data_IF_352203922554
#
_entry.id   IF_352203922554
#
_cell.length_a   1.000
_cell.length_b   1.000
_cell.length_c   1.000
_cell.angle_alpha   90.00
_cell.angle_beta   90.00
_cell.angle_gamma   90.00
#
_symmetry.space_group_name_H-M   'P 1'
#
loop_
_entity.id
_entity.type
_entity.pdbx_description
1 polymer ?
#
# COMPACT_ATOMS: atom_id res chain seq x y z
N UNK A 1 26.15 -9.22 -22.52
CA UNK A 1 25.49 -8.14 -23.35
C UNK A 1 26.90 -7.30 -23.82
N UNK A 2 27.23 -6.65 -22.16
CA UNK A 2 27.76 -5.50 -22.30
C UNK A 2 29.72 -5.88 -22.35
N UNK A 3 30.18 -7.56 -22.44
CA UNK A 3 31.39 -8.11 -23.53
C UNK A 3 31.19 -7.91 -24.92
N UNK A 4 29.82 -8.52 -25.25
CA UNK A 4 30.07 -8.42 -27.04
C UNK A 4 29.61 -7.32 -27.71
N UNK A 5 29.52 -6.41 -26.76
CA UNK A 5 28.89 -4.94 -27.83
C UNK A 5 30.22 -4.18 -28.43
N UNK A 6 31.08 -3.75 -27.29
CA UNK A 6 32.75 -2.91 -27.08
C UNK A 6 33.24 -4.21 -28.29
N UNK A 7 33.40 -5.55 -28.33
CA UNK A 7 34.33 -6.07 -28.52
C UNK A 7 33.87 -6.06 -29.90
N UNK A 8 32.67 -6.38 -30.71
CA UNK A 8 32.21 -6.16 -31.98
C UNK A 8 32.36 -5.37 -32.51
N UNK A 9 32.12 -3.94 -32.15
CA UNK A 9 32.37 -2.84 -32.28
C UNK A 9 34.35 -2.61 -32.88
N UNK A 10 34.68 -2.48 -31.78
CA UNK A 10 35.84 -2.80 -31.91
C UNK A 10 36.42 -3.69 -33.46
N UNK A 11 36.42 -4.82 -33.47
CA UNK A 11 36.37 -5.79 -34.36
C UNK A 11 35.71 -5.27 -35.83
N UNK A 12 34.83 -4.31 -36.01
CA UNK A 12 34.32 -4.00 -37.43
C UNK A 12 35.01 -3.09 -36.92
N UNK A 13 35.39 -2.16 -36.56
CA UNK A 13 36.39 -1.15 -36.53
C UNK A 13 38.49 -1.45 -37.24
N UNK A 14 38.35 -2.18 -36.64
CA UNK A 14 40.21 -2.45 -36.40
C UNK A 14 40.15 -3.46 -37.01
N UNK A 15 39.57 -4.97 -37.41
CA UNK A 15 39.45 -6.18 -38.05
C UNK A 15 40.71 -7.18 -37.47
N UNK A 16 41.13 -6.39 -35.73
CA UNK A 16 41.69 -7.34 -35.09
C UNK A 16 41.49 -7.12 -33.45
N UNK A 17 41.70 -8.64 -32.49
CA UNK A 17 41.06 -8.93 -31.71
C UNK A 17 42.11 -8.60 -30.53
N UNK A 18 42.68 -7.82 -29.78
CA UNK A 18 43.62 -8.11 -28.95
C UNK A 18 43.44 -8.06 -27.62
N UNK A 19 44.42 -9.56 -27.19
CA UNK A 19 43.47 -9.88 -25.90
C UNK A 19 43.73 -8.99 -24.65
N UNK A 20 44.35 -8.10 -24.64
CA UNK A 20 43.85 -6.84 -23.46
C UNK A 20 42.22 -6.67 -23.91
N UNK A 21 41.70 -6.44 -24.91
CA UNK A 21 40.17 -6.40 -25.10
C UNK A 21 39.31 -7.34 -24.15
N UNK A 22 39.85 -8.42 -24.51
CA UNK A 22 38.89 -10.06 -24.02
C UNK A 22 39.15 -9.61 -22.51
N UNK A 23 40.40 -9.34 -21.78
CA UNK A 23 40.27 -9.19 -20.76
C UNK A 23 39.60 -7.72 -20.00
N UNK A 24 39.48 -6.97 -20.83
CA UNK A 24 38.71 -5.63 -20.30
C UNK A 24 37.48 -6.15 -20.05
N UNK A 25 37.25 -7.07 -21.26
CA UNK A 25 35.23 -7.17 -21.27
C UNK A 25 34.81 -8.46 -20.20
N UNK A 26 36.05 -9.05 -20.15
CA UNK A 26 35.65 -10.22 -18.82
C UNK A 26 35.83 -9.63 -17.50
N UNK A 27 36.58 -8.76 -17.49
CA UNK A 27 36.67 -7.38 -16.33
C UNK A 27 35.29 -6.99 -15.84
N UNK A 28 34.08 -6.55 -16.52
CA UNK A 28 33.41 -5.94 -17.08
C UNK A 28 32.22 -6.41 -16.39
N UNK A 29 32.48 -7.44 -17.34
CA UNK A 29 31.41 -9.02 -16.94
C UNK A 29 31.59 -9.11 -15.61
N UNK A 30 32.52 -9.48 -14.53
CA UNK A 30 32.95 -10.16 -13.43
C UNK A 30 31.98 -8.95 -12.70
N UNK A 31 32.58 -7.66 -12.73
CA UNK A 31 32.07 -6.37 -11.80
C UNK A 31 30.60 -6.00 -12.40
N UNK A 32 30.00 -6.03 -13.15
CA UNK A 32 28.77 -6.42 -13.31
C UNK A 32 27.68 -7.28 -12.63
N UNK A 33 28.23 -9.14 -12.71
CA UNK A 33 27.92 -9.83 -11.70
C UNK A 33 28.18 -9.53 -10.68
N UNK A 34 29.34 -9.20 -10.11
CA UNK A 34 29.43 -8.70 -8.66
C UNK A 34 28.37 -7.92 -8.19
N UNK A 35 28.11 -7.22 -8.70
CA UNK A 35 27.46 -5.48 -8.72
C UNK A 35 25.90 -5.92 -8.34
N UNK A 36 24.83 -7.01 -9.33
CA UNK A 36 23.78 -7.67 -9.20
C UNK A 36 23.59 -8.59 -8.08
N UNK A 37 24.82 -9.24 -7.80
CA UNK A 37 25.02 -9.96 -6.71
C UNK A 37 24.95 -9.39 -5.54
N UNK A 38 25.79 -8.67 -5.50
CA UNK A 38 25.83 -7.89 -3.69
C UNK A 38 25.61 -6.44 -3.91
N UNK A 39 25.64 -5.76 -5.20
CA UNK A 39 25.54 -4.58 -5.10
C UNK A 39 23.63 -4.37 -4.85
N UNK A 40 23.33 -4.75 -6.21
CA UNK A 40 21.91 -4.38 -6.31
C UNK A 40 20.97 -4.90 -4.76
N UNK A 41 20.82 -5.99 -4.31
CA UNK A 41 20.42 -6.64 -2.95
C UNK A 41 20.60 -5.61 -1.94
N UNK A 42 21.91 -4.88 -1.43
CA UNK A 42 22.41 -3.81 -0.48
C UNK A 42 21.52 -2.68 -0.87
N UNK A 43 21.41 -1.89 -1.77
CA UNK A 43 20.78 -1.20 -2.48
C UNK A 43 19.06 -0.90 -2.33
N UNK A 44 18.62 -2.43 -2.76
CA UNK A 44 17.01 -2.30 -2.65
C UNK A 44 17.12 -2.65 -1.20
N UNK A 45 17.64 -2.68 -0.19
CA UNK A 45 17.06 -3.25 1.31
C UNK A 45 17.29 -1.70 1.83
N UNK A 46 18.50 -1.10 1.52
CA UNK A 46 18.59 0.61 1.89
C UNK A 46 17.68 1.04 1.60
N UNK A 47 16.99 1.17 0.48
CA UNK A 47 15.48 2.02 -0.13
C UNK A 47 14.07 1.29 1.04
N UNK A 48 14.24 0.03 0.60
CA UNK A 48 12.91 -0.76 1.91
C UNK A 48 13.02 -0.51 3.19
N UNK A 49 14.20 0.09 3.76
CA UNK A 49 14.27 0.38 5.13
C UNK A 49 14.08 2.10 5.08
N UNK A 50 13.77 2.73 3.80
CA UNK A 50 14.19 4.23 4.33
C UNK A 50 12.68 4.65 3.72
N UNK A 51 11.67 3.72 3.08
CA UNK A 51 10.30 3.55 3.09
C UNK A 51 9.42 3.07 3.84
N UNK A 52 9.93 2.18 4.86
CA UNK A 52 9.32 2.02 5.76
C UNK A 52 9.96 3.05 6.94
N UNK A 53 10.73 3.62 7.23
CA UNK A 53 10.90 4.36 7.90
C UNK A 53 9.77 5.80 7.77
N UNK A 54 10.20 5.91 6.73
CA UNK A 54 9.06 7.10 6.14
C UNK A 54 6.98 7.24 6.86
N UNK A 55 7.07 5.90 5.88
CA UNK A 55 5.81 5.00 6.37
C UNK A 55 5.37 5.42 8.13
N UNK A 56 6.48 4.68 8.75
CA UNK A 56 6.32 5.19 10.31
C UNK A 56 6.25 6.49 10.86
N UNK A 57 7.14 7.30 10.09
CA UNK A 57 6.78 8.90 10.49
C UNK A 57 5.83 9.41 10.02
N UNK A 58 5.01 9.43 8.80
CA UNK A 58 4.04 9.64 8.45
C UNK A 58 2.48 9.78 9.01
N UNK A 59 2.77 8.49 9.97
CA UNK A 59 1.36 8.13 10.73
C UNK A 59 1.49 8.83 12.28
N UNK A 60 2.52 9.39 12.49
CA UNK A 60 2.76 9.12 13.95
C UNK A 60 2.59 10.90 14.35
N UNK A 61 1.51 10.79 15.53
CA UNK A 61 1.15 12.06 16.26
C UNK A 61 1.87 13.28 15.87
N UNK A 62 3.44 13.56 15.66
CA UNK A 62 4.13 14.70 15.41
C UNK A 62 4.06 15.16 14.13
N UNK A 63 3.59 14.21 12.92
CA UNK A 63 3.66 14.67 11.87
C UNK A 63 2.45 15.75 11.27
N UNK A 64 3.42 16.67 10.71
CA UNK A 64 2.12 18.05 10.98
C UNK A 64 1.10 17.86 9.95
N UNK A 65 0.56 16.69 9.12
CA UNK A 65 -0.46 16.77 8.59
C UNK A 65 -1.43 15.43 9.65
N UNK A 66 -0.89 14.83 10.76
CA UNK A 66 -1.81 13.94 11.23
C UNK A 66 -2.37 15.18 12.17
N UNK A 67 -1.75 15.90 12.71
CA UNK A 67 -1.77 17.42 13.54
C UNK A 67 -3.08 18.12 12.72
N UNK A 68 -2.68 18.66 11.54
CA UNK A 68 -3.53 19.44 10.72
C UNK A 68 -5.31 18.95 10.64
N UNK A 69 -5.30 17.38 10.20
CA UNK A 69 -6.30 16.51 9.90
C UNK A 69 -7.03 16.18 11.67
N UNK A 70 -6.25 15.68 12.73
CA UNK A 70 -6.83 16.17 14.01
C UNK A 70 -7.22 17.74 14.34
N UNK A 71 -6.72 18.97 14.26
CA UNK A 71 -7.22 20.36 14.02
C UNK A 71 -8.69 20.24 13.17
N UNK A 72 -8.74 20.00 11.73
CA UNK A 72 -9.53 19.94 11.22
C UNK A 72 -10.91 19.24 11.98
N UNK A 73 -10.90 18.31 12.17
CA UNK A 73 -12.09 17.20 12.36
C UNK A 73 -11.47 16.41 13.20
N UNK A 74 -11.93 15.92 14.67
CA UNK A 74 -11.32 15.01 15.76
C UNK A 74 -11.87 13.66 15.09
N UNK A 75 -13.57 13.81 14.64
CA UNK A 75 -14.15 12.52 14.43
C UNK A 75 -13.33 11.74 12.88
N UNK A 76 -12.79 12.37 12.06
CA UNK A 76 -12.19 11.99 10.71
C UNK A 76 -10.85 11.90 11.39
N UNK A 77 -10.38 12.06 12.07
CA UNK A 77 -8.86 12.24 12.00
C UNK A 77 -9.22 10.64 13.56
N UNK A 78 -10.24 10.34 14.02
CA UNK A 78 -10.38 9.13 15.11
C UNK A 78 -10.85 7.65 13.86
N UNK A 79 -11.80 8.27 12.86
CA UNK A 79 -11.65 7.12 11.94
C UNK A 79 -10.37 6.95 11.33
N UNK A 80 -10.17 7.76 10.76
CA UNK A 80 -8.81 7.55 10.25
C UNK A 80 -7.96 6.78 10.76
N UNK A 81 -7.28 6.97 12.23
CA UNK A 81 -6.90 5.94 13.17
C UNK A 81 -7.47 4.49 13.45
N UNK A 82 -8.67 4.52 13.27
CA UNK A 82 -9.69 3.06 13.42
C UNK A 82 -9.23 2.12 11.90
N UNK A 83 -9.42 3.21 10.83
CA UNK A 83 -8.96 2.10 9.53
C UNK A 83 -7.64 1.84 9.50
N UNK A 84 -6.73 2.82 9.88
CA UNK A 84 -4.62 2.29 9.83
C UNK A 84 -5.10 1.26 10.62
N UNK A 85 -5.51 1.17 12.01
CA UNK A 85 -5.16 0.09 12.44
C UNK A 85 -5.67 -1.67 12.45
N UNK A 86 -6.78 -0.97 11.78
CA UNK A 86 -7.65 -2.16 11.30
C UNK A 86 -7.08 -3.11 9.93
N UNK A 87 -6.78 -1.74 9.24
CA UNK A 87 -5.72 -2.15 8.25
C UNK A 87 -4.33 -2.58 8.38
N UNK A 88 -3.98 -2.43 8.94
CA UNK A 88 -2.70 -2.81 9.11
C UNK A 88 -2.91 -4.38 10.25
N UNK A 89 -3.43 -4.35 11.09
CA UNK A 89 -4.16 -5.90 11.46
C UNK A 89 -3.90 -6.68 10.45
N UNK A 90 -4.85 -6.55 9.11
CA UNK A 90 -5.59 -6.97 8.32
C UNK A 90 -4.15 -7.67 7.62
N UNK A 91 -3.65 -6.64 6.83
CA UNK A 91 -2.22 -6.90 6.41
C UNK A 91 -1.38 -7.95 7.12
N UNK A 92 -1.12 -7.64 8.31
CA UNK A 92 -0.23 -8.65 8.89
C UNK A 92 -0.69 -10.09 8.98
N UNK A 93 -2.22 -10.15 9.07
CA UNK A 93 -2.73 -11.55 8.93
C UNK A 93 -2.76 -12.41 7.42
N UNK A 94 -2.91 -11.60 6.54
CA UNK A 94 -3.02 -11.62 5.48
C UNK A 94 -1.13 -12.24 4.61
N UNK A 95 -0.34 -11.20 5.38
CA UNK A 95 1.33 -11.34 5.27
C UNK A 95 1.11 -10.08 3.73
N UNK A 96 0.56 -8.95 4.12
CA UNK A 96 0.67 -8.12 2.97
C UNK A 96 1.82 -7.54 3.89
N UNK A 97 2.18 -5.90 3.16
CA UNK A 97 2.64 -5.22 4.04
C UNK A 97 2.05 -3.90 5.29
N UNK A 98 2.24 -4.53 6.49
CA UNK A 98 1.06 -3.90 7.29
C UNK A 98 1.67 -2.08 7.52
N UNK A 99 2.60 -1.54 6.99
CA UNK A 99 3.22 -0.53 6.96
C UNK A 99 2.83 0.52 6.25
N UNK A 100 2.46 0.22 4.88
CA UNK A 100 1.99 0.43 3.64
C UNK A 100 0.32 0.91 4.03
N UNK A 101 -0.21 -0.50 4.29
CA UNK A 101 -2.07 -0.50 4.85
C UNK A 101 -2.26 0.61 5.73
N UNK A 102 -1.42 0.75 7.31
CA UNK A 102 -0.98 1.98 8.06
C UNK A 102 -1.71 2.79 7.51
N UNK A 103 -0.12 3.51 6.99
CA UNK A 103 -0.31 4.92 6.27
C UNK A 103 -1.53 4.47 4.91
N UNK A 104 -1.87 4.26 4.24
CA UNK A 104 -2.95 4.45 3.67
C UNK A 104 -4.25 4.38 4.26
N UNK A 105 -4.37 3.48 5.36
CA UNK A 105 -5.75 3.69 5.89
C UNK A 105 -5.96 4.62 6.62
N UNK A 106 -4.79 5.59 6.91
CA UNK A 106 -4.86 6.81 7.70
C UNK A 106 -5.28 7.78 6.55
N UNK A 107 -4.53 7.46 5.59
CA UNK A 107 -4.82 8.85 4.52
C UNK A 107 -5.85 8.93 3.52
N UNK A 108 -6.21 7.55 2.80
CA UNK A 108 -7.45 7.45 2.25
C UNK A 108 -8.47 8.73 1.83
N UNK A 109 -8.83 9.28 2.98
CA UNK A 109 -9.60 10.40 2.55
C UNK A 109 -9.74 11.69 2.90
N UNK A 110 -7.68 12.10 2.88
CA UNK A 110 -7.55 13.17 3.18
C UNK A 110 -7.32 14.30 2.69
N UNK A 111 -8.35 13.76 1.09
CA UNK A 111 -8.82 15.27 0.81
C UNK A 111 -10.01 15.50 0.98
N UNK A 112 -10.55 15.38 2.62
CA UNK A 112 -11.26 15.92 2.84
C UNK A 112 -11.13 17.54 3.37
N UNK A 113 -10.04 17.57 3.58
CA UNK A 113 -9.43 19.05 4.43
C UNK A 113 -9.72 20.19 2.95
N UNK A 114 -9.92 19.35 2.02
CA UNK A 114 -9.80 20.54 0.93
C UNK A 114 -11.54 20.74 0.14
N UNK A 115 -12.00 19.43 0.48
CA UNK A 115 -13.21 19.11 0.02
C UNK A 115 -13.40 18.55 -1.51
N UNK A 116 -14.67 18.35 -2.32
CA UNK A 116 -14.60 17.83 -3.78
C UNK A 116 -13.74 18.14 -4.44
N UNK A 117 -12.99 17.47 -5.14
CA UNK A 117 -13.31 15.74 -5.33
C UNK A 117 -12.45 15.10 -4.53
N UNK A 118 -12.67 14.28 -3.51
CA UNK A 118 -12.14 13.88 -2.32
C UNK A 118 -10.76 13.11 -2.46
N UNK A 119 -11.01 12.19 -3.77
CA UNK A 119 -10.19 11.36 -4.30
C UNK A 119 -8.53 12.09 -4.93
N UNK A 120 -8.92 13.17 -5.83
CA UNK A 120 -8.05 14.11 -6.16
C UNK A 120 -7.11 14.86 -5.62
N UNK A 121 -8.16 15.88 -4.68
CA UNK A 121 -7.65 16.46 -3.44
C UNK A 121 -6.87 15.74 -2.06
N UNK A 122 -6.59 14.18 -1.80
CA UNK A 122 -6.21 13.41 -1.62
C UNK A 122 -4.68 13.13 -2.10
N UNK A 123 -4.84 12.99 -3.46
CA UNK A 123 -3.70 12.50 -4.08
C UNK A 123 -2.81 13.74 -4.05
N UNK A 124 -3.64 14.70 -4.46
CA UNK A 124 -2.19 16.18 -4.16
C UNK A 124 -2.23 16.66 -3.15
N UNK A 125 -2.45 16.33 -1.85
CA UNK A 125 -1.83 16.28 -0.40
C UNK A 125 -0.59 15.24 -0.33
N UNK A 126 -1.08 13.96 -0.44
CA UNK A 126 -0.01 13.38 -0.89
C UNK A 126 1.11 13.23 -1.36
N UNK A 127 1.26 14.05 -2.69
CA UNK A 127 2.10 14.32 -3.21
C UNK A 127 2.41 15.54 -2.81
N UNK A 128 2.16 16.69 -2.86
CA UNK A 128 2.86 17.21 -1.80
C UNK A 128 3.74 17.34 -0.69
N UNK A 129 3.02 16.53 -0.07
CA UNK A 129 3.99 15.37 1.35
C UNK A 129 5.03 14.58 0.73
N UNK A 130 5.29 14.11 -0.68
CA UNK A 130 5.99 13.54 -1.12
C UNK A 130 5.81 11.86 -0.10
N UNK A 131 4.38 11.58 -0.43
CA UNK A 131 4.47 10.01 0.19
C UNK A 131 4.57 8.90 -1.23
N UNK A 132 5.31 7.74 -0.53
CA UNK A 132 5.54 6.48 -1.28
C UNK A 132 4.18 6.55 -2.12
N UNK A 133 4.70 5.73 -3.55
CA UNK A 133 3.87 6.06 -4.40
C UNK A 133 2.72 4.64 -4.27
N UNK A 134 3.03 3.54 -3.47
CA UNK A 134 1.94 2.73 -3.26
C UNK A 134 0.70 3.48 -2.38
N UNK A 135 1.26 4.42 -1.21
CA UNK A 135 0.12 4.97 -0.39
C UNK A 135 -0.46 6.06 -1.53
N UNK A 136 0.29 6.67 -2.29
CA UNK A 136 -1.06 7.25 -3.32
C UNK A 136 -1.78 6.73 -4.34
N UNK A 137 -1.00 5.67 -4.91
CA UNK A 137 -2.43 4.40 -5.53
C UNK A 137 -3.12 4.00 -4.88
N UNK A 138 -3.00 3.60 -3.37
CA UNK A 138 -4.61 2.96 -2.79
C UNK A 138 -5.24 4.29 -2.46
N UNK A 139 -4.61 5.38 -2.05
CA UNK A 139 -5.60 6.76 -2.00
C UNK A 139 -6.31 6.47 -3.31
N UNK A 140 -5.92 6.71 -4.79
CA UNK A 140 -6.51 6.51 -5.73
C UNK A 140 -7.70 5.35 -5.73
N UNK A 141 -7.33 4.39 -5.60
CA UNK A 141 -8.00 3.07 -5.38
C UNK A 141 -8.93 2.83 -4.41
N UNK A 142 -9.06 3.67 -3.53
CA UNK A 142 -10.11 3.08 -2.07
C UNK A 142 -11.91 3.26 -2.13
N UNK A 143 -11.88 4.00 -2.93
CA UNK A 143 -13.62 3.51 -3.18
C UNK A 143 -13.76 2.66 -4.07
N UNK A 144 -13.52 2.10 -5.09
CA UNK A 144 -13.31 1.14 -6.09
C UNK A 144 -13.81 1.61 -7.29
N UNK A 145 -14.42 2.74 -7.25
CA UNK A 145 -15.28 3.79 -8.25
C UNK A 145 -14.50 4.43 -9.42
N UNK A 146 -13.49 5.04 -8.62
CA UNK A 146 -12.41 5.46 -9.47
C UNK A 146 -11.48 4.50 -10.09
N UNK A 147 -10.67 3.56 -9.89
CA UNK A 147 -10.15 2.35 -9.97
C UNK A 147 -10.06 1.23 -9.31
N UNK A 148 -10.47 0.12 -9.73
CA UNK A 148 -10.70 -1.00 -8.81
C UNK A 148 -9.24 -1.02 -8.18
N UNK A 149 -9.06 -2.22 -6.94
CA UNK A 149 -8.01 -2.17 -6.47
C UNK A 149 -6.91 -3.07 -7.19
N UNK A 150 -5.83 -2.22 -7.35
CA UNK A 150 -4.66 -3.25 -8.57
C UNK A 150 -3.68 -3.56 -7.04
N UNK A 151 -3.70 -3.91 -6.06
CA UNK A 151 -2.67 -4.38 -5.03
C UNK A 151 -3.50 -5.46 -3.80
N UNK A 152 -2.76 -6.31 -2.93
CA UNK A 152 -3.34 -6.50 -1.85
C UNK A 152 -3.38 -5.39 -0.73
N UNK A 153 -2.83 -4.56 -0.38
CA UNK A 153 -2.48 -3.44 0.44
C UNK A 153 -4.16 -2.95 0.07
N UNK A 154 -4.12 -2.13 -1.34
CA UNK A 154 -5.51 -1.80 -1.58
C UNK A 154 -6.28 -2.27 -1.68
N UNK A 155 -6.41 -3.55 -1.98
CA UNK A 155 -7.65 -4.41 -1.95
C UNK A 155 -8.34 -4.33 -0.07
N UNK A 156 -7.18 -4.28 1.13
CA UNK A 156 -7.35 -4.49 2.34
C UNK A 156 -7.65 -3.46 2.62
N UNK A 157 -7.37 -2.28 2.20
CA UNK A 157 -7.32 -0.76 2.86
C UNK A 157 -9.26 -0.55 2.31
N UNK A 158 -9.09 -0.55 1.00
CA UNK A 158 -10.59 -0.68 0.83
C UNK A 158 -12.13 -1.57 1.33
N UNK A 159 -11.59 -3.21 1.94
CA UNK A 159 -12.57 -3.72 2.27
C UNK A 159 -12.76 -3.00 4.12
N UNK A 160 -11.97 -2.56 4.22
CA UNK A 160 -11.66 -2.17 5.77
C UNK A 160 -12.25 -0.80 6.01
N UNK A 161 -12.39 0.15 4.81
CA UNK A 161 -13.18 1.32 4.89
C UNK A 161 -14.43 1.06 4.65
N UNK A 162 -14.68 0.20 3.47
CA UNK A 162 -16.30 -0.06 3.66
C UNK A 162 -17.14 -1.09 4.66
N UNK A 163 -15.91 -1.43 5.53
CA UNK A 163 -16.18 -2.37 6.81
C UNK A 163 -16.88 -0.99 7.58
N UNK A 164 -15.78 -0.40 8.45
CA UNK A 164 -15.57 0.63 9.28
C UNK A 164 -17.12 1.44 8.56
N UNK A 165 -17.34 2.11 7.72
CA UNK A 165 -18.60 2.95 7.17
C UNK A 165 -19.63 2.67 7.52
N UNK A 166 -19.93 0.85 7.34
CA UNK A 166 -20.99 0.21 7.39
C UNK A 166 -21.53 0.12 8.96
N UNK A 167 -20.66 -0.30 9.78
CA UNK A 167 -20.31 -0.07 10.94
C UNK A 167 -20.85 1.21 11.38
N UNK A 168 -20.31 2.11 11.25
CA UNK A 168 -20.65 3.90 11.88
C UNK A 168 -22.04 3.92 11.38
N UNK A 169 -22.52 3.62 10.52
CA UNK A 169 -23.92 3.69 10.30
C UNK A 169 -24.81 3.01 11.08
N UNK A 170 -24.21 1.83 11.28
CA UNK A 170 -25.49 0.64 11.97
C UNK A 170 -25.14 1.84 13.52
N UNK A 171 -24.49 2.04 13.86
CA UNK A 171 -23.86 2.77 15.10
C UNK A 171 -24.81 4.09 15.79
N UNK A 172 -24.85 4.79 14.38
CA UNK A 172 -25.77 5.96 14.65
C UNK A 172 -27.33 5.52 14.54
N UNK A 173 -27.83 4.44 14.06
CA UNK A 173 -29.04 4.54 13.56
C UNK A 173 -29.70 3.44 14.56
N UNK A 174 -29.08 2.21 15.07
CA UNK A 174 -29.51 1.33 15.96
C UNK A 174 -29.09 1.40 17.48
N UNK A 175 -29.86 1.85 18.27
CA UNK A 175 -29.58 1.99 19.85
C UNK A 175 -29.09 0.74 20.12
N UNK A 176 -27.51 0.11 20.58
CA UNK A 176 -26.76 -0.52 20.61
C UNK A 176 -26.90 -1.92 20.85
N UNK A 177 -28.58 -2.50 21.17
CA UNK A 177 -29.08 -4.15 21.67
C UNK A 177 -29.57 -4.87 20.57
N UNK A 178 -29.43 -5.06 19.40
CA UNK A 178 -30.13 -5.24 18.10
C UNK A 178 -29.48 -5.68 17.22
N UNK A 179 -28.27 -5.46 16.74
CA UNK A 179 -27.58 -5.89 15.78
C UNK A 179 -26.61 -6.46 15.45
N UNK A 180 -26.01 -7.86 14.67
CA UNK A 180 -25.04 -8.58 15.17
C UNK A 180 -24.06 -8.06 14.14
N UNK A 181 -23.27 -7.72 14.60
CA UNK A 181 -21.73 -7.21 14.04
C UNK A 181 -21.03 -8.30 12.86
N UNK A 182 -21.11 -10.02 13.48
CA UNK A 182 -20.72 -10.98 12.36
C UNK A 182 -21.19 -11.15 11.41
N UNK A 183 -22.74 -10.45 11.25
CA UNK A 183 -23.60 -10.64 10.06
C UNK A 183 -22.96 -9.14 9.33
N UNK A 184 -23.28 -8.27 10.05
CA UNK A 184 -22.52 -7.14 9.18
C UNK A 184 -21.37 -7.39 7.96
N UNK A 185 -20.35 -7.65 9.18
CA UNK A 185 -18.77 -8.20 8.07
C UNK A 185 -19.50 -9.43 7.25
N UNK A 186 -20.07 -10.43 8.08
CA UNK A 186 -20.39 -11.50 6.74
C UNK A 186 -20.73 -10.99 5.50
N UNK A 187 -21.84 -10.11 5.61
CA UNK A 187 -22.32 -9.66 4.48
C UNK A 187 -21.82 -8.37 3.32
N UNK A 188 -21.24 -7.91 4.49
CA UNK A 188 -19.90 -6.66 3.45
C UNK A 188 -19.48 -7.52 2.53
N UNK A 189 -18.02 -8.34 3.47
CA UNK A 189 -17.39 -8.74 2.45
C UNK A 189 -17.64 -10.14 1.50
N UNK A 190 -18.62 -10.65 1.67
CA UNK A 190 -19.34 -11.62 0.93
C UNK A 190 -19.99 -10.78 -0.60
N UNK A 191 -20.38 -9.55 -0.35
CA UNK A 191 -20.72 -8.91 -1.30
C UNK A 191 -19.61 -7.72 -2.36
N UNK A 192 -18.35 -7.90 -1.44
CA UNK A 192 -17.20 -7.33 -2.39
C UNK A 192 -16.65 -8.76 -2.91
N UNK A 193 -16.59 -9.97 -2.55
CA UNK A 193 -15.99 -11.05 -3.06
C UNK A 193 -17.18 -11.54 -4.33
N UNK A 194 -18.22 -12.05 -4.48
CA UNK A 194 -19.31 -11.34 -5.27
C UNK A 194 -18.93 -10.16 -6.55
N UNK A 195 -18.59 -9.09 -6.28
CA UNK A 195 -18.74 -8.26 -7.33
C UNK A 195 -17.06 -8.16 -8.39
N UNK A 196 -16.34 -9.31 -8.06
CA UNK A 196 -15.10 -9.42 -8.23
C UNK A 196 -14.49 -8.42 -8.39
N UNK A 197 -14.75 -7.36 -7.18
CA UNK A 197 -13.90 -5.90 -7.39
C UNK A 197 -12.44 -6.33 -6.85
N UNK A 198 -12.00 -7.22 -6.73
CA UNK A 198 -10.30 -7.95 -5.98
C UNK A 198 -9.95 -8.56 -6.88
N UNK A 199 -10.66 -9.27 -8.31
CA UNK A 199 -9.88 -10.38 -9.33
C UNK A 199 -8.53 -10.16 -9.59
N UNK A 200 -8.50 -8.98 -9.53
CA UNK A 200 -6.82 -8.03 -10.13
C UNK A 200 -6.24 -7.62 -9.04
N UNK A 201 -6.48 -7.72 -7.55
CA UNK A 201 -5.61 -7.09 -6.59
C UNK A 201 -4.24 -7.94 -6.54
N UNK A 202 -4.42 -9.35 -7.10
CA UNK A 202 -3.69 -10.05 -6.05
C UNK A 202 -4.11 -11.18 -4.90
N UNK A 203 -5.31 -10.38 -3.93
CA UNK A 203 -6.34 -10.94 -3.13
C UNK A 203 -6.63 -12.54 -3.59
N UNK A 204 -5.88 -13.36 -2.91
CA UNK A 204 -6.06 -14.57 -2.68
C UNK A 204 -7.37 -15.12 -2.20
N UNK A 205 -7.98 -16.00 -2.36
CA UNK A 205 -9.20 -16.55 -1.04
C UNK A 205 -8.99 -16.93 0.01
N UNK A 206 -7.66 -17.70 0.16
CA UNK A 206 -6.91 -18.28 1.54
C UNK A 206 -6.56 -16.76 2.21
N UNK A 207 -5.91 -15.68 1.75
CA UNK A 207 -5.74 -14.53 2.37
C UNK A 207 -7.28 -13.99 2.49
N UNK A 208 -8.05 -13.96 1.98
CA UNK A 208 -9.54 -13.24 2.17
C UNK A 208 -10.17 -13.75 3.53
N UNK A 209 -10.10 -15.14 3.43
CA UNK A 209 -10.36 -16.07 4.54
C UNK A 209 -10.27 -15.59 6.05
N UNK A 210 -8.18 -15.95 5.80
CA UNK A 210 -7.50 -15.18 7.20
C UNK A 210 -8.36 -13.58 7.73
N UNK A 211 -8.24 -12.50 6.50
CA UNK A 211 -8.69 -11.38 7.03
C UNK A 211 -10.38 -12.00 7.57
N UNK A 212 -11.27 -11.82 6.84
CA UNK A 212 -12.60 -12.10 7.33
C UNK A 212 -12.71 -12.80 8.72
N UNK A 213 -12.02 -13.76 8.88
CA UNK A 213 -11.94 -14.56 10.35
C UNK A 213 -11.33 -13.62 11.72
N UNK A 214 -10.43 -12.86 11.28
CA UNK A 214 -9.56 -11.87 11.91
C UNK A 214 -10.72 -10.84 12.29
N UNK A 215 -11.52 -10.21 11.53
CA UNK A 215 -12.38 -9.41 11.52
C UNK A 215 -13.61 -9.56 12.47
N UNK A 216 -13.89 -10.56 11.84
CA UNK A 216 -15.00 -11.62 13.31
C UNK A 216 -14.45 -12.23 14.50
N UNK A 217 -13.46 -12.19 14.77
CA UNK A 217 -12.75 -12.50 16.01
C UNK A 217 -12.34 -11.09 16.78
N UNK A 218 -12.44 -9.82 15.94
CA UNK A 218 -11.57 -8.60 16.88
C UNK A 218 -13.56 -7.83 17.61
N UNK A 219 -13.22 -7.75 18.42
CA UNK A 219 -13.76 -7.13 19.21
C UNK A 219 -13.63 -5.43 19.61
N UNK A 220 -12.20 -4.94 19.30
CA UNK A 220 -12.10 -3.17 19.08
C UNK A 220 -12.78 -2.56 18.00
N UNK A 221 -13.99 -3.09 17.30
CA UNK A 221 -14.22 -2.13 16.03
C UNK A 221 -15.19 -0.84 17.18
N UNK A 222 -15.06 -0.90 18.42
CA UNK A 222 -16.50 -0.56 18.81
C UNK A 222 -15.79 0.66 20.04
N UNK A 223 -14.11 0.38 20.12
CA UNK A 223 -13.62 1.50 21.25
C UNK A 223 -12.47 2.44 20.88
#
# INVERSE_FOLDING_TARGET
>A
LSVLLPVTFYYLTYQEVHFVLLLWGIGEGAISVLWLQFGYPHFSHLREQEVNDILTDIIDDTYPLVRELSNFSKQEYQHARRVSRLAASCARVAGADEKTCAAAGFYYRIGIMEGEPLTESGIRIAQEHCFPEDVIRIISEYDGETAPPSSIESAIVHMVNGLVKKIEVFDSYTMASEWNQDMVIYQTLNEYSASGIYDQSGLGMNMFLKIREYLVNEETFFF
#
